data_IF_538989129020
#
_entry.id   IF_538989129020
#
_cell.length_a   1.000
_cell.length_b   1.000
_cell.length_c   1.000
_cell.angle_alpha   90.00
_cell.angle_beta   90.00
_cell.angle_gamma   90.00
#
_symmetry.space_group_name_H-M   'P 1'
#
loop_
_entity.id
_entity.type
_entity.pdbx_description
1 polymer ?
#
# COMPACT_ATOMS: atom_id res chain seq x y z
N UNK A 1 -4.71 -12.04 18.51
CA UNK A 1 -3.63 -10.41 19.51
C UNK A 1 -4.33 -9.72 18.76
N UNK A 2 -4.14 -9.04 19.57
CA UNK A 2 -4.96 -7.38 19.71
C UNK A 2 -4.17 -6.33 18.75
N UNK A 3 -3.97 -5.55 17.69
CA UNK A 3 -2.77 -4.84 17.59
C UNK A 3 -2.75 -3.85 18.83
N UNK A 4 -1.73 -2.99 18.56
CA UNK A 4 -1.35 -2.40 19.67
C UNK A 4 -0.45 -1.13 18.48
N UNK A 5 -1.20 0.23 18.48
CA UNK A 5 0.17 1.48 18.36
C UNK A 5 0.33 2.17 19.08
N UNK A 6 1.66 3.29 19.06
CA UNK A 6 1.70 4.13 20.33
C UNK A 6 2.57 5.27 19.46
N UNK A 7 1.93 6.19 19.74
CA UNK A 7 2.07 7.56 18.86
C UNK A 7 2.66 8.51 20.56
N UNK A 8 4.11 8.89 20.10
CA UNK A 8 4.69 9.87 21.06
C UNK A 8 5.43 11.36 20.21
N UNK A 9 4.69 12.27 20.16
CA UNK A 9 5.34 13.28 19.15
C UNK A 9 6.73 13.62 19.90
N UNK A 10 7.64 14.10 19.06
CA UNK A 10 8.78 14.44 19.72
C UNK A 10 9.58 15.46 19.00
N UNK A 11 9.77 16.60 19.96
CA UNK A 11 9.99 17.75 20.21
C UNK A 11 11.97 18.11 19.71
N UNK A 12 11.59 18.87 18.70
CA UNK A 12 13.81 19.02 17.76
C UNK A 12 13.85 20.36 17.94
N UNK A 13 14.90 20.77 17.35
CA UNK A 13 15.35 21.93 17.68
C UNK A 13 15.15 22.47 16.13
N UNK A 14 13.69 22.25 15.48
CA UNK A 14 13.31 23.07 14.20
C UNK A 14 11.94 23.65 14.18
N UNK A 15 11.83 24.57 13.31
CA UNK A 15 10.67 24.45 13.02
C UNK A 15 9.22 23.69 13.19
N UNK A 16 7.76 24.62 13.89
CA UNK A 16 7.01 23.48 14.83
C UNK A 16 6.24 23.30 12.95
N UNK A 17 6.04 21.52 13.37
CA UNK A 17 5.14 21.37 12.36
C UNK A 17 3.53 21.68 12.35
N UNK A 18 3.21 22.42 11.42
CA UNK A 18 1.52 22.35 11.23
C UNK A 18 0.96 21.12 10.69
N UNK A 19 -0.33 21.32 10.59
CA UNK A 19 -1.51 20.28 9.93
C UNK A 19 -0.97 20.32 8.41
N UNK A 20 -0.73 19.42 7.86
CA UNK A 20 -1.23 19.68 6.59
C UNK A 20 -2.25 18.53 5.80
N UNK A 21 -2.91 18.71 4.52
CA UNK A 21 -3.37 18.13 3.98
C UNK A 21 -3.53 16.63 4.26
N UNK A 22 -5.15 16.05 4.74
CA UNK A 22 -4.94 14.25 5.20
C UNK A 22 -4.27 14.65 6.84
N UNK A 23 -4.49 15.17 7.97
CA UNK A 23 -3.70 15.71 9.33
C UNK A 23 -3.47 14.23 9.93
N UNK A 24 -2.44 13.64 9.91
CA UNK A 24 -2.03 12.28 10.35
C UNK A 24 -2.42 10.88 9.93
N UNK A 25 -3.42 10.87 9.23
CA UNK A 25 -4.02 9.71 8.10
C UNK A 25 -2.75 9.19 7.21
N UNK A 26 -2.61 10.55 6.48
CA UNK A 26 -1.57 9.82 5.74
C UNK A 26 -0.21 9.01 5.44
N UNK A 27 0.36 9.74 6.63
CA UNK A 27 1.67 9.06 7.52
C UNK A 27 1.23 7.34 8.01
N UNK A 28 -0.46 7.61 8.45
CA UNK A 28 -0.20 6.22 8.93
C UNK A 28 -0.82 5.56 7.67
N UNK A 29 -1.46 6.02 7.10
CA UNK A 29 -1.94 5.10 5.98
C UNK A 29 -0.28 4.84 5.39
N UNK A 30 0.64 5.41 4.61
CA UNK A 30 1.94 5.01 4.12
C UNK A 30 2.70 3.69 5.29
N UNK A 31 2.95 4.07 6.14
CA UNK A 31 3.33 2.90 7.39
C UNK A 31 2.41 1.70 7.37
N UNK A 32 1.61 1.89 7.39
CA UNK A 32 0.71 0.72 7.24
C UNK A 32 0.76 -0.45 5.73
N UNK A 33 0.82 0.76 5.10
CA UNK A 33 1.10 0.04 3.03
C UNK A 33 2.48 -0.60 3.37
N UNK A 34 3.33 -0.03 3.56
CA UNK A 34 4.96 -0.87 3.92
C UNK A 34 4.80 -1.80 4.48
N UNK A 35 3.90 -2.04 5.54
CA UNK A 35 3.43 -3.44 6.45
C UNK A 35 3.43 -3.89 5.52
N UNK A 36 2.29 -3.64 5.28
CA UNK A 36 1.68 -5.29 3.98
C UNK A 36 2.71 -5.50 2.81
N UNK A 37 3.19 -4.53 2.35
CA UNK A 37 4.20 -4.96 0.88
C UNK A 37 5.79 -5.67 1.84
N UNK A 38 6.09 -5.66 3.20
CA UNK A 38 6.55 -6.35 3.76
C UNK A 38 6.34 -7.75 3.99
N UNK A 39 5.14 -7.77 4.19
CA UNK A 39 4.54 -8.99 4.58
C UNK A 39 4.20 -9.85 3.17
N UNK A 40 3.34 -9.29 2.26
CA UNK A 40 3.54 -9.64 0.90
C UNK A 40 4.99 -10.31 0.28
N UNK A 41 6.22 -9.57 0.38
CA UNK A 41 7.35 -9.72 -0.38
C UNK A 41 7.93 -11.17 0.51
N UNK A 42 7.88 -11.05 1.96
CA UNK A 42 8.33 -12.09 3.27
C UNK A 42 7.54 -13.46 2.75
N UNK A 43 6.01 -13.20 2.60
CA UNK A 43 5.45 -14.26 2.48
C UNK A 43 5.39 -14.86 1.23
N UNK A 44 6.04 -14.47 -0.26
CA UNK A 44 6.22 -14.52 -1.74
C UNK A 44 5.25 -14.43 -2.23
N UNK A 45 4.10 -13.75 -1.74
CA UNK A 45 3.05 -13.50 -2.18
C UNK A 45 2.50 -12.36 -2.83
N UNK A 46 1.31 -12.06 -3.52
CA UNK A 46 1.20 -10.90 -4.36
C UNK A 46 0.80 -9.85 -3.31
N UNK A 47 0.82 -7.97 -3.26
CA UNK A 47 0.30 -7.55 -1.82
C UNK A 47 -1.21 -7.55 -2.10
N UNK A 48 -1.68 -7.32 -3.26
CA UNK A 48 -3.47 -7.05 -3.54
C UNK A 48 -3.90 -8.29 -2.43
N UNK A 49 -3.40 -9.73 -2.31
CA UNK A 49 -4.21 -10.74 -1.66
C UNK A 49 -3.48 -10.60 0.10
N UNK A 50 -2.84 -9.77 0.07
CA UNK A 50 -2.50 -10.21 1.37
C UNK A 50 -3.25 -8.71 1.91
N UNK A 51 -3.38 -7.69 1.06
CA UNK A 51 -4.39 -6.32 1.42
C UNK A 51 -5.78 -7.48 1.44
N UNK A 52 -6.34 -7.83 0.69
CA UNK A 52 -7.61 -8.07 0.27
C UNK A 52 -7.88 -8.93 1.49
N UNK A 53 -7.17 -9.60 1.85
CA UNK A 53 -7.62 -10.29 2.88
C UNK A 53 -7.73 -9.79 4.29
N UNK A 54 -6.64 -8.43 4.79
CA UNK A 54 -6.80 -7.79 6.05
C UNK A 54 -7.93 -6.24 5.56
N UNK A 55 -8.48 -6.37 4.47
CA UNK A 55 -9.08 -5.14 4.20
C UNK A 55 -10.36 -5.26 4.77
N UNK A 56 -10.77 -4.10 5.15
CA UNK A 56 -12.65 -3.95 5.85
C UNK A 56 -13.46 -4.71 4.80
N UNK A 57 -14.33 -5.27 5.33
CA UNK A 57 -15.46 -5.72 4.24
C UNK A 57 -16.01 -4.68 3.61
N UNK A 58 -16.07 -2.99 4.23
CA UNK A 58 -16.92 -2.36 3.63
C UNK A 58 -16.22 -1.77 1.95
N UNK A 59 -15.16 -1.63 2.18
CA UNK A 59 -14.09 -1.44 1.17
C UNK A 59 -14.24 -2.28 -0.16
N UNK A 60 -14.48 -3.37 0.09
CA UNK A 60 -14.07 -4.46 -0.96
C UNK A 60 -15.15 -4.17 -2.09
N UNK A 61 -16.06 -3.87 -2.03
CA UNK A 61 -16.87 -3.31 -3.63
C UNK A 61 -15.88 -2.24 -4.73
N UNK A 62 -15.32 -0.95 -3.47
CA UNK A 62 -14.58 -0.29 -4.41
C UNK A 62 -13.28 -0.50 -4.87
N UNK A 63 -12.68 -1.24 -3.20
CA UNK A 63 -11.13 -2.05 -4.29
C UNK A 63 -11.71 -3.33 -5.44
N UNK A 64 -12.09 -4.09 -5.66
CA UNK A 64 -12.44 -4.77 -6.76
C UNK A 64 -12.93 -4.15 -7.88
N UNK A 65 -13.62 -3.51 -7.47
CA UNK A 65 -13.88 -2.55 -8.91
C UNK A 65 -12.81 -1.43 -9.39
N UNK A 66 -11.84 -0.80 -8.74
CA UNK A 66 -10.13 -0.69 -8.96
C UNK A 66 -9.65 -1.63 -9.77
N UNK A 67 -9.62 -2.76 -8.90
CA UNK A 67 -8.77 -3.99 -9.84
C UNK A 67 -9.35 -4.19 -10.85
N UNK A 68 -10.41 -3.87 -11.40
CA UNK A 68 -11.27 -4.65 -12.48
C UNK A 68 -10.77 -3.46 -13.59
N UNK A 69 -11.30 -2.06 -12.80
CA UNK A 69 -10.89 -0.88 -14.04
C UNK A 69 -8.96 -0.78 -14.58
N UNK A 70 -8.80 -1.71 -13.73
CA UNK A 70 -6.67 -1.33 -14.03
C UNK A 70 -6.69 -2.54 -15.15
N UNK A 71 -7.53 -3.73 -15.05
CA UNK A 71 -6.94 -5.56 -15.59
C UNK A 71 -6.23 -5.41 -14.52
N UNK A 72 -6.01 -5.25 -13.45
CA UNK A 72 -4.57 -5.38 -12.99
C UNK A 72 -3.71 -6.69 -12.51
N UNK A 73 -4.57 -7.91 -13.37
CA UNK A 73 -3.86 -9.30 -13.20
C UNK A 73 -3.23 -9.39 -14.86
N UNK A 74 -3.78 -8.64 -15.37
CA UNK A 74 -3.03 -8.70 -17.16
C UNK A 74 -1.87 -7.38 -17.33
N UNK A 75 -2.38 -6.69 -16.67
CA UNK A 75 -1.40 -5.29 -16.34
C UNK A 75 0.00 -6.05 -15.23
N UNK A 76 -0.02 -6.64 -14.24
CA UNK A 76 0.80 -7.35 -13.88
C UNK A 76 1.84 -8.20 -14.76
N UNK A 77 1.10 -9.13 -15.68
CA UNK A 77 1.91 -9.98 -16.44
C UNK A 77 2.51 -9.18 -17.31
N UNK A 78 1.92 -8.28 -17.56
CA UNK A 78 2.95 -7.45 -18.83
C UNK A 78 3.90 -6.57 -18.28
N UNK A 79 3.76 -6.09 -17.10
CA UNK A 79 4.58 -5.82 -16.52
C UNK A 79 5.82 -6.96 -15.83
N UNK A 80 5.72 -7.99 -15.28
CA UNK A 80 6.41 -9.06 -15.15
C UNK A 80 7.05 -9.73 -16.56
N UNK A 81 6.48 -9.92 -17.48
CA UNK A 81 7.29 -10.25 -19.14
C UNK A 81 7.86 -8.94 -19.46
N UNK A 82 8.08 -7.38 -19.37
CA UNK A 82 8.36 -5.96 -20.03
C UNK A 82 10.17 -6.12 -18.88
N UNK A 83 9.89 -6.65 -17.31
CA UNK A 83 10.91 -6.94 -16.38
C UNK A 83 11.74 -7.99 -16.95
N UNK A 84 11.45 -8.96 -17.27
CA UNK A 84 11.85 -10.11 -17.73
C UNK A 84 12.73 -9.79 -19.18
N UNK A 85 12.26 -8.75 -19.98
CA UNK A 85 13.32 -8.65 -21.46
C UNK A 85 13.85 -7.73 -21.09
N UNK A 86 13.72 -6.79 -19.87
CA UNK A 86 14.87 -5.60 -19.78
C UNK A 86 15.90 -5.76 -18.91
N UNK A 87 16.58 -5.78 -18.98
CA UNK A 87 17.81 -5.68 -17.70
C UNK A 87 18.36 -4.37 -16.82
N UNK A 88 17.98 -3.32 -18.02
CA UNK A 88 18.06 -1.83 -17.12
C UNK A 88 16.88 -0.98 -17.07
N UNK A 89 16.08 -1.55 -17.64
CA UNK A 89 14.43 -0.71 -17.36
C UNK A 89 13.54 -1.86 -16.45
N UNK A 90 12.62 -1.09 -15.48
CA UNK A 90 12.12 -1.67 -14.91
C UNK A 90 10.82 -1.28 -14.45
N UNK A 91 9.49 -1.77 -14.37
CA UNK A 91 8.08 -1.00 -14.13
C UNK A 91 7.64 -1.93 -12.78
N UNK A 92 6.99 -1.05 -12.21
CA UNK A 92 6.54 -1.28 -11.14
C UNK A 92 4.67 -1.25 -11.40
N UNK A 93 3.79 -2.06 -10.78
CA UNK A 93 2.59 -1.57 -10.21
C UNK A 93 2.24 -2.02 -8.65
N UNK A 94 1.37 -1.13 -8.46
CA UNK A 94 0.94 -0.73 -7.52
C UNK A 94 -0.54 -0.39 -6.95
N UNK A 95 -1.65 -1.10 -5.90
CA UNK A 95 -3.16 -1.05 -6.09
C UNK A 95 -2.93 -1.08 -4.89
N UNK A 96 -3.81 0.18 -4.18
CA UNK A 96 -3.81 0.25 -2.34
C UNK A 96 -5.14 0.70 -1.92
N UNK A 97 -5.86 0.03 -1.11
CA UNK A 97 -7.38 0.38 -0.63
C UNK A 97 -6.92 1.61 0.72
N UNK A 98 -7.69 2.46 0.66
CA UNK A 98 -7.35 3.19 1.76
C UNK A 98 -8.95 3.99 2.13
N UNK A 99 -9.20 4.13 3.29
CA UNK A 99 -10.03 4.17 4.33
C UNK A 99 -9.69 5.69 5.02
N UNK A 100 -10.20 7.00 4.58
CA UNK A 100 -10.21 7.97 5.20
C UNK A 100 -11.39 8.51 6.02
#
# INVERSE_FOLDING_TARGET
AKAKLQDKPVATHTPTCTIMRAPGHFEGAFIMEAIIEHVARDSGVDHTIVQKANLNPAMNRVYDALLKQVDYTTTRDSVSQFNASNRYQKQGLYCMGSLY
#
